data_IF_640876384250
#
_entry.id   IF_640876384250
#
_cell.length_a   1.000
_cell.length_b   1.000
_cell.length_c   1.000
_cell.angle_alpha   90.00
_cell.angle_beta   90.00
_cell.angle_gamma   90.00
#
_symmetry.space_group_name_H-M   'P 1'
#
loop_
_entity.id
_entity.type
_entity.pdbx_description
1 polymer ?
#
# COMPACT_ATOMS: atom_id res chain seq x y z
N UNK A 1 38.57 -6.32 -28.36
CA UNK A 1 38.11 -5.12 -27.36
C UNK A 1 37.01 -4.19 -28.28
N UNK A 2 35.68 -4.50 -27.82
CA UNK A 2 34.72 -4.55 -27.03
C UNK A 2 33.94 -5.61 -27.54
N UNK A 3 33.18 -6.81 -26.82
CA UNK A 3 32.46 -6.83 -25.88
C UNK A 3 30.94 -5.95 -25.13
N UNK A 4 30.13 -6.08 -25.10
CA UNK A 4 29.21 -5.73 -25.27
C UNK A 4 27.78 -4.78 -25.46
N UNK A 5 27.58 -4.69 -27.00
CA UNK A 5 26.30 -4.47 -27.24
C UNK A 5 25.23 -5.37 -27.06
N UNK A 6 24.39 -5.35 -26.53
CA UNK A 6 23.58 -6.61 -26.44
C UNK A 6 22.66 -6.59 -24.90
N UNK A 7 22.59 -5.58 -24.20
CA UNK A 7 21.18 -4.98 -23.09
C UNK A 7 20.49 -4.37 -23.03
N UNK A 8 19.75 -4.76 -24.12
CA UNK A 8 18.38 -4.34 -23.93
C UNK A 8 17.41 -5.38 -23.42
N UNK A 9 17.36 -5.29 -22.52
CA UNK A 9 16.60 -5.99 -21.38
C UNK A 9 15.42 -5.22 -20.33
N UNK A 10 14.71 -4.73 -21.17
CA UNK A 10 13.39 -3.93 -20.72
C UNK A 10 12.72 -4.87 -19.68
N UNK A 11 12.87 -4.72 -18.64
CA UNK A 11 12.35 -5.73 -17.85
C UNK A 11 10.70 -5.59 -18.18
N UNK A 12 10.24 -6.33 -19.36
CA UNK A 12 8.97 -7.28 -19.34
C UNK A 12 8.68 -7.55 -17.94
N UNK A 13 7.79 -7.11 -17.44
CA UNK A 13 7.28 -7.30 -15.94
C UNK A 13 5.92 -8.61 -16.09
N UNK A 14 6.80 -10.00 -15.64
CA UNK A 14 5.64 -10.72 -15.97
C UNK A 14 4.58 -10.62 -15.45
N UNK A 15 3.45 -10.37 -15.94
CA UNK A 15 2.06 -10.62 -15.62
C UNK A 15 1.71 -12.35 -15.87
N UNK A 16 2.20 -12.73 -14.35
CA UNK A 16 2.14 -14.02 -13.84
C UNK A 16 0.15 -13.80 -13.99
N UNK A 17 -0.50 -14.22 -14.75
CA UNK A 17 -1.81 -14.69 -14.98
C UNK A 17 -2.31 -15.71 -14.00
N UNK A 18 -3.11 -15.88 -12.91
CA UNK A 18 -3.05 -16.23 -11.72
C UNK A 18 -4.50 -17.86 -12.63
N UNK A 19 -4.21 -18.71 -12.80
CA UNK A 19 -4.53 -19.74 -13.45
C UNK A 19 -6.13 -20.28 -12.53
N UNK A 20 -6.42 -20.01 -11.69
CA UNK A 20 -7.62 -20.25 -10.16
C UNK A 20 -8.85 -19.56 -10.53
N UNK A 21 -9.34 -19.37 -10.96
CA UNK A 21 -10.96 -18.26 -11.01
C UNK A 21 -11.05 -17.14 -12.10
N UNK A 22 -12.40 -16.66 -12.09
CA UNK A 22 -12.68 -15.93 -13.25
C UNK A 22 -12.02 -14.37 -12.34
N UNK A 23 -10.98 -14.67 -11.96
CA UNK A 23 -10.36 -12.97 -11.71
C UNK A 23 -9.70 -12.53 -12.59
N UNK A 24 -10.09 -11.11 -12.75
CA UNK A 24 -10.09 -9.65 -13.88
C UNK A 24 -8.67 -9.24 -13.27
N UNK A 25 -7.00 -9.03 -13.96
CA UNK A 25 -6.44 -8.53 -13.29
C UNK A 25 -6.55 -7.27 -14.07
N UNK A 26 -6.47 -5.88 -13.05
CA UNK A 26 -6.38 -4.66 -13.88
C UNK A 26 -4.53 -4.08 -13.76
N UNK A 27 -3.93 -3.90 -14.95
CA UNK A 27 -2.70 -3.25 -15.06
C UNK A 27 -2.76 -1.71 -15.38
N UNK A 28 -1.46 -1.35 -15.20
CA UNK A 28 -1.77 0.26 -15.56
C UNK A 28 -1.49 0.66 -17.20
N UNK A 29 -1.56 -0.64 -17.66
CA UNK A 29 -1.76 -0.61 -19.50
C UNK A 29 -3.10 -1.11 -19.65
N UNK A 30 -3.73 -1.37 -19.18
CA UNK A 30 -5.41 -2.00 -19.06
C UNK A 30 -6.46 -1.66 -17.72
N UNK A 31 -6.08 -0.38 -17.48
CA UNK A 31 -6.84 0.08 -15.79
C UNK A 31 -8.16 0.05 -15.83
N UNK A 32 -9.12 -0.65 -17.10
CA UNK A 32 -10.49 -0.58 -17.42
C UNK A 32 -11.09 -1.90 -17.29
N UNK A 33 -12.23 -2.62 -16.84
CA UNK A 33 -13.13 -3.52 -17.49
C UNK A 33 -14.43 -2.87 -17.21
N UNK A 34 -15.15 -3.75 -18.15
CA UNK A 34 -16.55 -3.39 -18.48
C UNK A 34 -17.46 -4.66 -17.72
N UNK A 35 -18.29 -4.19 -16.36
CA UNK A 35 -18.62 -4.85 -15.69
C UNK A 35 -20.07 -5.57 -16.46
N UNK A 36 -20.66 -5.00 -17.28
CA UNK A 36 -21.44 -5.14 -18.45
C UNK A 36 -20.94 -6.53 -19.16
N UNK A 37 -19.99 -6.75 -19.83
CA UNK A 37 -19.36 -7.69 -20.52
C UNK A 37 -19.68 -9.18 -19.84
N UNK A 38 -19.12 -8.99 -18.35
CA UNK A 38 -18.38 -10.32 -17.43
C UNK A 38 -19.81 -10.57 -16.78
N UNK A 39 -21.02 -10.02 -16.81
CA UNK A 39 -22.06 -10.22 -16.58
C UNK A 39 -22.69 -9.89 -14.97
N UNK A 40 -21.54 -8.75 -14.48
CA UNK A 40 -21.67 -8.71 -12.83
C UNK A 40 -22.45 -7.74 -12.70
N UNK A 41 -23.69 -7.21 -13.55
CA UNK A 41 -24.27 -6.11 -13.73
C UNK A 41 -25.48 -5.79 -12.19
N UNK A 42 -25.47 -7.02 -11.72
CA UNK A 42 -26.62 -7.26 -10.43
C UNK A 42 -25.99 -7.83 -8.91
N UNK A 43 -26.66 -7.02 -7.98
CA UNK A 43 -25.69 -7.70 -6.55
C UNK A 43 -24.87 -6.78 -6.00
N UNK A 44 -24.36 -7.41 -5.12
CA UNK A 44 -23.22 -6.72 -4.54
C UNK A 44 -21.76 -6.67 -4.97
N UNK A 45 -21.38 -5.37 -5.12
CA UNK A 45 -20.07 -4.96 -5.68
C UNK A 45 -19.02 -5.31 -4.23
N UNK A 46 -17.97 -5.32 -3.93
CA UNK A 46 -17.09 -5.50 -2.91
C UNK A 46 -15.72 -5.01 -3.25
N UNK A 47 -15.35 -3.57 -2.87
CA UNK A 47 -13.74 -3.25 -3.21
C UNK A 47 -13.15 -3.28 -1.96
N UNK A 48 -12.06 -3.84 -1.42
CA UNK A 48 -11.05 -4.17 -0.80
C UNK A 48 -9.75 -2.70 -1.03
N UNK A 49 -9.55 -2.56 0.18
CA UNK A 49 -8.30 -1.76 0.36
C UNK A 49 -7.57 -3.21 1.25
N UNK A 50 -6.48 -3.27 1.24
CA UNK A 50 -5.55 -4.53 1.86
C UNK A 50 -4.08 -3.67 2.02
N UNK A 51 -3.31 -3.26 2.72
CA UNK A 51 -1.90 -3.01 2.62
C UNK A 51 -1.15 -2.95 3.75
N UNK A 52 -0.09 -3.42 3.60
CA UNK A 52 0.85 -3.74 4.42
C UNK A 52 2.26 -2.25 4.99
N UNK A 53 2.60 -2.07 5.58
CA UNK A 53 3.67 -0.91 6.59
C UNK A 53 5.13 -1.92 5.98
N UNK A 54 6.13 -0.93 5.08
CA UNK A 54 7.31 -1.63 4.76
C UNK A 54 7.97 -0.90 6.53
N UNK A 55 8.72 -1.99 7.02
CA UNK A 55 9.62 -1.06 8.06
C UNK A 55 10.88 -0.56 7.20
N UNK A 56 11.46 0.53 8.00
CA UNK A 56 12.50 1.14 7.31
C UNK A 56 13.36 0.67 7.44
N UNK A 57 14.41 -0.05 6.22
CA UNK A 57 15.48 -0.83 6.16
C UNK A 57 16.57 0.19 6.72
N UNK A 58 16.56 1.49 6.23
CA UNK A 58 17.27 2.58 6.39
C UNK A 58 17.98 2.48 7.68
N UNK A 59 18.83 1.49 8.20
CA UNK A 59 19.30 1.80 9.61
C UNK A 59 20.60 0.05 9.76
N UNK A 60 20.53 -0.43 8.38
CA UNK A 60 21.67 -1.26 8.69
C UNK A 60 23.05 -0.89 8.25
N UNK A 61 23.53 0.05 9.28
CA UNK A 61 24.81 0.51 8.89
C UNK A 61 25.43 -0.83 9.70
N UNK A 62 25.77 -2.09 9.23
CA UNK A 62 26.76 -2.52 10.64
C UNK A 62 27.86 -1.85 10.55
N UNK A 63 28.23 -2.05 12.16
CA UNK A 63 29.32 -1.29 12.95
C UNK A 63 30.10 -1.75 12.31
N UNK A 64 31.65 -1.14 11.69
CA UNK A 64 32.06 -1.40 10.93
C UNK A 64 33.28 -2.45 11.45
N UNK A 65 33.22 -3.41 11.15
CA UNK A 65 34.32 -4.71 10.41
C UNK A 65 35.56 -4.29 10.33
N UNK A 66 36.14 -2.79 10.29
CA UNK A 66 37.12 -2.30 9.34
C UNK A 66 37.54 -1.43 9.84
N UNK A 67 38.65 -2.19 10.65
CA UNK A 67 39.98 -1.52 10.51
C UNK A 67 40.15 -0.31 11.14
N UNK A 68 39.62 0.38 12.07
CA UNK A 68 39.66 1.78 12.35
C UNK A 68 39.85 1.35 14.28
N UNK A 69 39.70 0.09 14.29
CA UNK A 69 39.50 -0.06 15.91
C UNK A 69 41.10 -0.47 16.12
N UNK A 70 41.98 -0.48 15.33
CA UNK A 70 43.41 -0.50 15.66
C UNK A 70 44.44 0.81 16.02
N UNK A 71 44.15 1.90 15.87
CA UNK A 71 44.03 3.25 16.00
C UNK A 71 43.97 4.03 17.34
N UNK A 72 42.84 3.64 17.72
CA UNK A 72 42.04 4.21 18.60
C UNK A 72 42.46 4.21 20.36
N UNK A 73 43.29 2.87 20.42
CA UNK A 73 42.86 1.87 21.48
C UNK A 73 43.95 2.48 22.86
N UNK A 74 44.74 3.46 22.47
CA UNK A 74 45.89 4.08 23.09
C UNK A 74 46.06 5.37 23.93
N UNK A 75 44.83 5.93 22.92
CA UNK A 75 44.77 7.41 23.60
C UNK A 75 44.03 8.04 24.57
N UNK A 76 42.69 7.30 24.90
CA UNK A 76 41.88 7.43 25.71
C UNK A 76 41.14 5.94 26.12
N UNK A 77 41.76 5.36 27.45
CA UNK A 77 41.46 4.37 27.85
C UNK A 77 39.86 4.45 28.47
N UNK A 78 39.87 5.53 28.77
CA UNK A 78 38.13 6.09 29.71
C UNK A 78 36.83 6.15 28.75
N UNK A 79 36.97 6.55 27.66
CA UNK A 79 36.47 6.16 26.83
C UNK A 79 35.46 4.60 26.66
N UNK A 80 35.66 3.65 27.26
CA UNK A 80 35.52 2.02 27.51
C UNK A 80 34.40 2.27 28.37
N UNK A 81 34.50 3.13 29.41
CA UNK A 81 33.31 3.73 30.51
C UNK A 81 32.45 4.64 30.24
N UNK A 82 32.02 4.89 28.70
CA UNK A 82 31.31 5.85 27.74
C UNK A 82 29.99 4.93 28.03
N UNK A 83 29.11 4.41 28.72
CA UNK A 83 27.86 3.81 28.26
C UNK A 83 26.89 4.44 27.09
N UNK A 84 27.80 3.75 25.91
CA UNK A 84 26.47 3.91 24.60
C UNK A 84 25.04 5.18 25.36
N UNK A 85 25.06 5.94 24.68
CA UNK A 85 24.48 6.70 24.61
C UNK A 85 23.50 5.95 24.08
N UNK A 86 21.73 5.98 24.51
CA UNK A 86 21.02 4.79 23.96
C UNK A 86 20.06 5.98 23.36
N UNK A 87 21.17 6.36 22.26
CA UNK A 87 20.41 7.25 21.17
C UNK A 87 18.89 6.26 20.65
N UNK A 88 17.89 6.54 21.34
CA UNK A 88 16.37 6.45 21.25
C UNK A 88 16.41 6.23 19.59
N UNK A 89 16.69 4.88 19.20
CA UNK A 89 16.38 4.57 17.81
C UNK A 89 14.70 4.63 17.64
N UNK A 90 14.28 5.51 17.80
CA UNK A 90 13.19 5.63 17.13
C UNK A 90 13.11 5.60 16.09
N UNK A 91 13.31 4.16 14.90
CA UNK A 91 13.24 3.88 13.89
C UNK A 91 11.78 4.74 13.67
N UNK A 92 11.93 6.10 12.55
CA UNK A 92 10.88 6.37 12.00
C UNK A 92 10.10 5.72 10.99
N UNK A 93 9.17 5.15 11.66
CA UNK A 93 8.09 4.16 11.37
C UNK A 93 7.19 5.17 10.78
N UNK A 94 7.36 5.29 9.35
CA UNK A 94 6.89 6.60 8.51
C UNK A 94 4.94 5.69 8.91
N UNK A 95 4.65 6.54 9.58
CA UNK A 95 3.05 5.85 9.56
C UNK A 95 2.66 6.40 8.05
N UNK A 96 2.50 5.40 7.20
CA UNK A 96 1.63 5.85 6.16
C UNK A 96 0.41 5.20 6.12
N UNK A 97 -0.20 6.04 6.36
CA UNK A 97 -1.53 6.08 6.18
C UNK A 97 -2.78 5.94 5.17
N UNK A 98 -3.44 4.77 4.40
CA UNK A 98 -3.88 4.70 3.26
C UNK A 98 -5.29 4.34 3.09
N UNK A 99 -6.17 5.74 2.74
CA UNK A 99 -7.91 5.79 2.99
C UNK A 99 -8.45 4.92 1.43
N UNK A 100 -10.12 4.72 1.81
CA UNK A 100 -10.36 4.39 0.49
C UNK A 100 -11.35 5.24 0.38
N UNK A 101 -11.65 6.08 -0.83
CA UNK A 101 -12.68 6.82 -0.79
C UNK A 101 -13.33 6.31 -2.16
N UNK A 102 -14.35 7.39 -2.61
CA UNK A 102 -15.24 6.88 -3.96
C UNK A 102 -16.18 8.22 -3.82
N UNK A 103 -15.82 8.58 -5.29
CA UNK A 103 -16.43 9.65 -5.83
C UNK A 103 -17.84 8.99 -6.75
N UNK A 104 -18.87 9.47 -6.78
CA UNK A 104 -20.50 9.09 -7.04
C UNK A 104 -21.22 10.50 -7.77
N UNK A 105 -21.70 10.20 -8.82
CA UNK A 105 -22.95 10.78 -9.43
C UNK A 105 -23.50 9.84 -9.86
N UNK A 106 -24.99 10.76 -8.99
CA UNK A 106 -26.58 9.94 -9.37
C UNK A 106 -26.86 9.80 -10.83
N UNK A 107 -28.12 9.22 -11.45
CA UNK A 107 -28.88 9.64 -12.40
C UNK A 107 -29.43 11.27 -12.33
N UNK A 108 -29.71 11.43 -11.39
CA UNK A 108 -30.25 12.86 -10.98
C UNK A 108 -29.36 14.29 -11.15
N UNK A 109 -27.92 13.56 -11.30
CA UNK A 109 -26.61 14.66 -11.19
C UNK A 109 -26.07 14.88 -9.97
N UNK A 110 -26.73 13.99 -8.70
CA UNK A 110 -26.19 14.51 -7.46
C UNK A 110 -25.33 13.80 -7.05
N UNK A 111 -23.84 14.47 -6.72
CA UNK A 111 -22.72 14.49 -6.98
C UNK A 111 -22.34 14.22 -5.23
N UNK A 112 -21.21 13.38 -4.91
CA UNK A 112 -20.95 13.70 -3.31
C UNK A 112 -19.11 12.38 -3.42
N UNK A 113 -18.95 12.16 -2.04
CA UNK A 113 -18.26 11.04 -2.17
C UNK A 113 -18.08 10.89 -0.65
N UNK A 114 -17.87 9.23 -0.35
CA UNK A 114 -18.09 8.49 0.46
C UNK A 114 -16.58 8.23 0.80
N UNK A 115 -16.26 9.03 2.13
CA UNK A 115 -15.11 8.48 2.73
C UNK A 115 -14.89 8.36 4.42
N UNK A 116 -13.88 8.02 4.93
CA UNK A 116 -13.71 7.85 6.28
C UNK A 116 -13.29 9.20 6.86
N UNK A 117 -12.71 9.52 6.15
CA UNK A 117 -11.91 11.27 6.39
C UNK A 117 -13.56 11.89 5.82
N UNK A 118 -13.93 12.88 7.52
CA UNK A 118 -15.33 13.29 7.21
C UNK A 118 -16.52 12.76 7.73
N UNK A 119 -16.30 11.37 8.04
CA UNK A 119 -17.66 10.73 8.57
C UNK A 119 -18.73 9.96 7.11
N UNK A 120 -18.71 10.06 6.02
CA UNK A 120 -19.21 9.72 4.97
C UNK A 120 -19.46 8.62 4.73
N UNK A 121 -19.99 7.35 5.86
CA UNK A 121 -19.60 5.92 5.18
C UNK A 121 -20.78 5.64 4.76
N UNK A 122 -22.07 6.47 4.11
CA UNK A 122 -22.90 6.03 3.46
C UNK A 122 -24.28 4.71 3.76
N UNK A 123 -24.80 4.89 2.84
CA UNK A 123 -25.94 3.63 2.96
C UNK A 123 -25.57 2.56 1.81
N UNK A 124 -26.22 1.55 2.12
CA UNK A 124 -26.89 0.57 0.69
C UNK A 124 -27.95 0.32 0.56
N UNK A 125 -29.09 0.94 1.70
CA UNK A 125 -30.42 0.95 1.39
C UNK A 125 -31.26 2.39 1.40
N UNK A 126 -30.39 3.51 1.00
CA UNK A 126 -30.55 4.89 0.63
C UNK A 126 -29.77 5.40 0.01
N UNK A 127 -29.90 6.42 -1.10
CA UNK A 127 -28.73 6.70 -2.24
C UNK A 127 -27.79 7.36 -1.12
N UNK A 128 -26.53 7.10 -1.93
CA UNK A 128 -26.20 6.64 -3.22
C UNK A 128 -25.50 5.07 -3.30
N UNK A 129 -26.55 4.28 -2.50
CA UNK A 129 -26.08 2.82 -2.60
C UNK A 129 -24.69 2.25 -2.19
N UNK A 130 -23.54 3.32 -1.56
CA UNK A 130 -22.36 3.02 -1.10
C UNK A 130 -22.03 2.64 -0.23
N UNK A 131 -21.68 1.93 0.89
CA UNK A 131 -21.53 2.24 2.10
C UNK A 131 -19.53 1.47 2.78
N UNK A 132 -18.97 2.37 3.05
CA UNK A 132 -17.56 2.01 4.28
C UNK A 132 -17.43 1.70 5.10
N UNK A 133 -16.30 0.44 5.44
CA UNK A 133 -16.87 -0.62 6.68
C UNK A 133 -16.42 0.59 7.97
N UNK A 134 -15.45 1.31 7.56
CA UNK A 134 -14.50 2.20 8.52
C UNK A 134 -13.10 2.49 7.78
N UNK A 135 -12.22 2.80 8.55
CA UNK A 135 -10.94 3.58 8.43
C UNK A 135 -9.81 2.09 9.58
N UNK A 136 -8.89 2.54 8.11
CA UNK A 136 -7.70 1.23 9.09
C UNK A 136 -6.44 2.06 8.79
N UNK A 137 -6.32 2.62 10.00
CA UNK A 137 -4.90 3.34 9.74
C UNK A 137 -3.32 2.99 10.35
N UNK A 138 -3.99 1.30 10.52
CA UNK A 138 -2.78 0.64 10.68
C UNK A 138 -2.23 -0.06 9.59
N UNK A 139 -3.31 -0.65 8.92
CA UNK A 139 -2.90 -1.65 7.70
C UNK A 139 -2.95 -3.05 8.38
N UNK A 140 -4.18 -3.86 9.08
CA UNK A 140 -4.73 -4.62 9.33
C UNK A 140 -4.66 -5.71 7.89
N UNK A 141 -4.84 -6.62 8.08
CA UNK A 141 -4.71 -7.70 7.14
C UNK A 141 -6.25 -7.71 6.69
N UNK A 142 -7.18 -7.26 7.22
CA UNK A 142 -8.09 -6.86 6.61
C UNK A 142 -8.97 -5.95 5.64
N UNK A 143 -8.19 -5.09 5.48
CA UNK A 143 -8.11 -3.42 5.26
C UNK A 143 -9.30 -2.96 5.33
N UNK A 144 -9.65 -1.82 4.62
CA UNK A 144 -11.12 -1.49 4.69
C UNK A 144 -11.56 -1.91 3.28
N UNK A 145 -13.09 -2.09 3.68
CA UNK A 145 -14.19 -2.85 2.65
C UNK A 145 -15.00 -1.63 2.10
N UNK A 146 -14.90 -1.26 0.85
CA UNK A 146 -16.11 -0.30 0.88
C UNK A 146 -17.28 -1.41 -0.03
N UNK A 147 -18.41 -1.41 -0.06
CA UNK A 147 -19.76 -2.08 -0.58
C UNK A 147 -20.71 -1.62 -1.79
N UNK A 148 -21.09 -2.22 -2.89
CA UNK A 148 -21.80 -1.01 -3.86
C UNK A 148 -23.15 -2.10 -3.80
N UNK A 149 -24.23 -1.68 -3.54
CA UNK A 149 -25.61 -1.99 -4.54
C UNK A 149 -25.79 -1.76 -5.94
N UNK A 150 -25.34 -3.16 -6.86
CA UNK A 150 -25.58 -2.88 -8.03
C UNK A 150 -27.47 -2.72 -8.55
N UNK A 151 -28.44 -2.93 -7.90
CA UNK A 151 -29.31 -3.16 -8.32
C UNK A 151 -30.68 -1.67 -8.38
N UNK A 152 -29.66 -0.87 -7.77
CA UNK A 152 -30.43 0.44 -7.87
C UNK A 152 -30.29 1.43 -9.06
#
# INVERSE_FOLDING_TARGET
MAFLDGLRGGAAAFDSGNTSGSAIELTKRHPTVSLSKEGAVSGNLRVNLSWRMRTSDFGERRPGTGLRGLRGGWRNPLKFFQPDVVQAHTQSMVNVDLDLGCLYELKDGTKGVVQPLGGFLGDLNEPPYLKLSGDDRFGAPSGETMYINLDQ
#
